data_IF_462204726978
#
_entry.id   IF_462204726978
#
_cell.length_a   1.000
_cell.length_b   1.000
_cell.length_c   1.000
_cell.angle_alpha   90.00
_cell.angle_beta   90.00
_cell.angle_gamma   90.00
#
_symmetry.space_group_name_H-M   'P 1'
#
loop_
_entity.id
_entity.type
_entity.pdbx_description
1 polymer ?
#
# COMPACT_ATOMS: atom_id res chain seq x y z
N UNK A 1 13.26 89.78 11.65
CA UNK A 1 12.17 90.17 11.14
C UNK A 1 10.52 89.10 11.50
N UNK A 2 9.25 89.51 11.39
CA UNK A 2 8.57 88.61 12.11
C UNK A 2 8.21 87.90 12.63
N UNK A 3 8.09 87.91 14.30
CA UNK A 3 6.24 88.50 15.09
C UNK A 3 5.46 87.28 13.98
N UNK A 4 4.67 86.31 15.21
CA UNK A 4 3.83 86.82 15.73
C UNK A 4 2.90 85.47 16.99
N UNK A 5 2.84 85.58 17.72
CA UNK A 5 2.06 84.25 18.57
C UNK A 5 0.74 84.26 18.47
N UNK A 6 -0.46 83.51 19.48
CA UNK A 6 -1.30 83.09 19.14
C UNK A 6 -2.56 83.16 19.52
N UNK A 7 -3.19 81.77 19.50
CA UNK A 7 -4.56 81.98 20.43
C UNK A 7 -5.65 81.34 20.76
N UNK A 8 -6.39 80.47 21.20
CA UNK A 8 -7.74 80.37 21.49
C UNK A 8 -8.72 79.93 20.79
N UNK A 9 -10.03 78.75 21.68
CA UNK A 9 -11.00 78.24 21.32
C UNK A 9 -11.80 79.30 21.34
N UNK A 10 -13.54 78.96 20.92
CA UNK A 10 -14.48 78.01 22.10
C UNK A 10 -15.72 77.70 21.60
N UNK A 11 -16.38 76.77 22.74
CA UNK A 11 -17.41 76.35 22.77
C UNK A 11 -18.63 75.42 21.64
N UNK A 12 -18.84 74.77 22.50
CA UNK A 12 -20.31 73.59 22.54
C UNK A 12 -21.01 73.84 21.67
N UNK A 13 -21.72 72.59 21.62
CA UNK A 13 -23.06 72.07 21.02
C UNK A 13 -23.13 70.63 20.86
N UNK A 14 -23.95 69.55 22.46
CA UNK A 14 -24.58 68.50 22.58
C UNK A 14 -26.57 69.18 21.70
N UNK A 15 -27.06 68.32 20.56
CA UNK A 15 -27.62 66.61 21.27
C UNK A 15 -27.73 65.74 19.89
N UNK A 16 -28.37 64.93 20.62
CA UNK A 16 -28.91 63.45 19.78
C UNK A 16 -28.57 62.29 19.12
N UNK A 17 -29.04 61.55 20.29
CA UNK A 17 -29.04 60.10 19.91
C UNK A 17 -30.82 60.03 19.33
N UNK A 18 -30.83 58.50 18.63
CA UNK A 18 -30.92 57.97 17.38
C UNK A 18 -31.75 57.83 16.51
N UNK A 19 -31.52 57.62 15.39
CA UNK A 19 -32.88 57.58 14.12
C UNK A 19 -32.59 55.81 13.79
N UNK A 20 -33.33 54.63 13.80
CA UNK A 20 -33.15 53.86 13.30
C UNK A 20 -33.12 53.39 11.63
N UNK A 21 -32.38 52.90 10.99
CA UNK A 21 -32.38 52.54 10.03
C UNK A 21 -33.47 51.47 9.67
N UNK A 22 -33.95 51.65 7.95
CA UNK A 22 -35.61 50.73 7.83
C UNK A 22 -35.04 49.35 7.72
N UNK A 23 -35.94 48.55 8.56
CA UNK A 23 -36.19 47.69 8.08
C UNK A 23 -36.29 46.91 6.74
N UNK A 24 -34.94 45.98 6.30
CA UNK A 24 -35.82 45.11 5.05
C UNK A 24 -37.04 44.32 5.15
N UNK A 25 -37.93 43.69 4.76
CA UNK A 25 -39.02 43.07 4.58
C UNK A 25 -38.17 41.96 4.14
N UNK A 26 -38.45 40.79 5.28
CA UNK A 26 -38.30 39.26 4.58
C UNK A 26 -39.84 38.94 3.85
N UNK A 27 -39.24 38.31 2.54
CA UNK A 27 -40.20 37.94 2.05
C UNK A 27 -40.62 36.53 2.56
N UNK A 28 -41.96 35.95 2.69
CA UNK A 28 -42.37 34.74 3.19
C UNK A 28 -41.67 33.35 1.95
N UNK A 29 -41.16 32.19 2.59
CA UNK A 29 -41.13 31.17 2.19
C UNK A 29 -42.34 30.36 2.04
N UNK A 30 -42.72 29.68 0.47
CA UNK A 30 -43.79 28.82 1.02
C UNK A 30 -43.38 27.36 1.50
N UNK A 31 -44.86 26.59 2.00
CA UNK A 31 -44.84 25.59 2.91
C UNK A 31 -44.58 24.05 2.30
N UNK A 32 -43.91 23.88 3.08
CA UNK A 32 -43.27 22.08 2.97
C UNK A 32 -44.22 21.03 2.53
N UNK A 33 -44.74 20.50 1.38
CA UNK A 33 -45.60 19.41 0.52
C UNK A 33 -45.67 18.03 1.59
N UNK A 34 -46.45 18.01 2.19
CA UNK A 34 -46.65 16.41 3.00
C UNK A 34 -46.28 15.50 1.92
N UNK A 35 -45.61 14.65 1.98
CA UNK A 35 -45.93 13.51 1.13
C UNK A 35 -46.76 11.89 1.92
N UNK A 36 -47.62 11.60 1.83
CA UNK A 36 -48.06 10.14 3.09
C UNK A 36 -47.11 9.09 2.63
N UNK A 37 -46.56 8.33 3.98
CA UNK A 37 -46.09 7.06 3.35
C UNK A 37 -47.51 5.83 4.40
N UNK A 38 -47.75 4.98 3.26
CA UNK A 38 -48.50 3.96 4.41
C UNK A 38 -47.89 3.12 4.54
N UNK A 39 -47.78 2.70 5.84
CA UNK A 39 -47.20 1.46 6.46
C UNK A 39 -48.20 0.42 6.39
N UNK A 40 -47.59 -0.68 5.97
CA UNK A 40 -48.30 -2.18 6.47
C UNK A 40 -47.31 -3.31 6.48
N UNK A 41 -47.54 -3.92 7.95
CA UNK A 41 -46.31 -5.11 8.16
C UNK A 41 -47.01 -6.66 7.79
N UNK A 42 -46.20 -7.14 8.17
CA UNK A 42 -46.38 -8.59 8.51
C UNK A 42 -46.89 -9.69 7.20
N UNK A 43 -46.56 -10.79 6.77
CA UNK A 43 -45.28 -11.79 7.38
C UNK A 43 -44.99 -13.05 6.69
N UNK A 44 -44.34 -13.34 6.83
CA UNK A 44 -44.27 -15.48 6.94
C UNK A 44 -43.80 -15.75 5.46
N UNK A 45 -42.58 -16.81 5.22
CA UNK A 45 -42.02 -17.91 5.04
C UNK A 45 -40.66 -18.19 4.19
N UNK A 46 -39.71 -17.38 4.15
CA UNK A 46 -38.83 -18.34 3.65
C UNK A 46 -38.01 -19.17 4.04
N UNK A 47 -37.67 -20.09 3.84
CA UNK A 47 -36.91 -21.32 3.98
C UNK A 47 -35.54 -21.34 4.55
N UNK A 48 -35.28 -21.65 6.36
CA UNK A 48 -33.62 -21.90 6.35
C UNK A 48 -33.24 -22.69 5.14
N UNK A 49 -32.18 -22.07 4.42
CA UNK A 49 -31.27 -23.03 3.42
C UNK A 49 -30.01 -22.73 4.66
N UNK A 50 -29.94 -23.97 5.20
CA UNK A 50 -28.40 -24.70 5.85
C UNK A 50 -27.27 -24.05 4.60
N UNK A 51 -26.66 -22.88 5.16
CA UNK A 51 -24.91 -22.91 5.00
C UNK A 51 -24.29 -24.25 4.93
N UNK A 52 -23.97 -24.20 3.39
CA UNK A 52 -22.41 -25.63 3.46
C UNK A 52 -21.80 -25.02 4.53
N UNK A 53 -21.21 -26.27 5.21
CA UNK A 53 -19.95 -25.84 5.95
C UNK A 53 -18.94 -25.05 4.87
N UNK A 54 -17.66 -24.34 5.25
CA UNK A 54 -17.01 -23.14 4.39
C UNK A 54 -15.78 -24.52 3.57
N UNK A 55 -15.40 -24.61 2.40
CA UNK A 55 -14.67 -25.99 2.06
C UNK A 55 -13.34 -26.35 2.67
N UNK A 56 -13.11 -27.32 3.73
CA UNK A 56 -11.97 -27.83 4.88
C UNK A 56 -10.91 -28.02 3.50
N UNK A 57 -10.01 -27.59 3.42
CA UNK A 57 -8.79 -27.04 2.62
C UNK A 57 -8.24 -28.67 3.30
N UNK A 58 -7.86 -29.67 2.49
CA UNK A 58 -7.11 -30.34 2.43
C UNK A 58 -5.63 -30.27 2.09
N UNK A 59 -4.63 -30.13 3.39
CA UNK A 59 -3.61 -30.07 3.06
C UNK A 59 -2.78 -31.17 2.20
N UNK A 60 -2.60 -30.89 0.77
CA UNK A 60 -1.64 -32.17 0.36
C UNK A 60 0.05 -31.69 1.04
N UNK A 61 0.06 -31.79 1.98
CA UNK A 61 1.93 -32.40 2.39
C UNK A 61 2.04 -33.77 2.26
N UNK A 62 2.98 -34.12 1.51
CA UNK A 62 3.28 -35.32 0.76
C UNK A 62 2.63 -36.66 1.16
N UNK A 63 2.75 -37.19 0.23
CA UNK A 63 2.59 -38.63 -0.08
C UNK A 63 4.32 -38.75 -0.41
N UNK A 64 4.63 -39.51 0.36
CA UNK A 64 6.06 -40.34 0.57
C UNK A 64 5.53 -41.36 -0.04
N UNK A 65 5.95 -41.92 -1.08
CA UNK A 65 5.98 -42.79 -1.96
C UNK A 65 5.96 -44.25 -0.61
N UNK A 66 4.52 -44.54 -0.58
CA UNK A 66 4.29 -46.00 -0.37
C UNK A 66 4.91 -46.78 -1.11
N UNK A 67 6.31 -47.35 -1.23
CA UNK A 67 6.81 -48.52 -1.65
C UNK A 67 5.68 -49.86 -1.38
N UNK A 68 5.12 -50.98 -1.76
CA UNK A 68 4.70 -51.93 -0.99
C UNK A 68 5.84 -52.50 -0.32
N UNK A 69 5.38 -53.27 0.69
CA UNK A 69 6.47 -54.06 1.49
C UNK A 69 6.88 -55.53 1.06
N UNK A 70 7.93 -55.52 1.07
CA UNK A 70 8.75 -56.62 0.99
C UNK A 70 9.98 -56.78 2.14
N UNK A 71 9.81 -57.85 3.07
CA UNK A 71 10.71 -58.46 4.29
C UNK A 71 12.04 -57.94 4.39
N UNK A 72 12.49 -57.97 5.18
CA UNK A 72 14.20 -57.04 5.35
C UNK A 72 14.83 -58.30 5.14
N UNK A 73 15.85 -57.86 4.38
CA UNK A 73 17.50 -58.44 4.28
C UNK A 73 18.25 -57.59 4.73
N UNK A 74 19.34 -58.26 5.93
CA UNK A 74 20.05 -57.26 6.52
C UNK A 74 21.57 -57.14 5.84
N UNK A 75 21.79 -56.77 4.70
CA UNK A 75 23.00 -56.14 4.32
C UNK A 75 23.67 -55.36 3.30
N UNK A 76 22.74 -53.96 3.78
CA UNK A 76 23.32 -52.37 3.50
C UNK A 76 23.34 -51.57 3.99
N UNK A 77 23.94 -51.70 5.41
CA UNK A 77 23.76 -50.79 6.19
C UNK A 77 25.19 -49.26 5.82
N UNK A 78 26.18 -49.65 4.77
CA UNK A 78 26.68 -48.92 4.87
C UNK A 78 27.25 -47.48 3.80
N UNK A 79 26.12 -47.53 2.76
CA UNK A 79 25.73 -46.56 2.29
C UNK A 79 25.03 -45.51 1.89
N UNK A 80 23.82 -45.96 3.07
CA UNK A 80 23.17 -44.95 2.96
C UNK A 80 23.34 -43.66 4.07
N UNK A 81 24.40 -43.66 5.58
CA UNK A 81 24.57 -42.79 5.82
C UNK A 81 25.54 -41.39 5.14
N UNK A 82 26.18 -41.85 3.86
CA UNK A 82 26.93 -40.71 3.09
C UNK A 82 26.15 -39.88 2.18
N UNK A 83 25.17 -40.47 1.91
CA UNK A 83 23.33 -39.70 1.40
C UNK A 83 22.60 -38.87 1.68
N UNK A 84 22.45 -39.11 3.26
CA UNK A 84 21.77 -38.49 4.27
C UNK A 84 22.13 -37.38 4.26
N UNK A 85 23.93 -37.14 4.46
CA UNK A 85 24.64 -36.12 4.62
C UNK A 85 24.72 -34.51 3.70
N UNK A 86 24.10 -35.75 2.13
CA UNK A 86 24.68 -34.31 1.49
C UNK A 86 23.13 -33.59 1.17
N UNK A 87 21.76 -34.11 1.56
CA UNK A 87 20.68 -33.27 1.60
C UNK A 87 20.58 -32.16 3.00
N UNK A 88 21.98 -31.22 2.19
CA UNK A 88 22.21 -29.98 3.18
C UNK A 88 20.76 -29.16 2.09
N UNK A 89 19.89 -28.64 3.03
CA UNK A 89 18.67 -28.03 2.33
C UNK A 89 19.39 -26.74 1.14
N UNK A 90 19.30 -27.00 0.55
CA UNK A 90 19.21 -25.68 -0.39
C UNK A 90 18.00 -25.44 -0.57
N UNK A 91 18.52 -23.71 0.81
CA UNK A 91 17.02 -22.80 0.87
C UNK A 91 16.65 -22.57 -0.94
N UNK A 92 15.57 -22.94 -1.14
CA UNK A 92 15.01 -22.10 -2.53
C UNK A 92 15.11 -20.88 -2.25
N UNK A 93 15.80 -20.63 -3.57
CA UNK A 93 16.49 -18.93 -3.55
C UNK A 93 15.43 -18.23 -3.83
N UNK A 94 14.31 -18.96 -3.99
CA UNK A 94 12.76 -17.70 -3.84
C UNK A 94 11.81 -17.80 -2.88
N UNK A 95 12.04 -18.48 -1.60
CA UNK A 95 11.88 -18.69 -0.42
C UNK A 95 11.90 -17.35 0.81
N UNK A 96 12.15 -16.15 -0.13
CA UNK A 96 11.79 -15.13 0.75
C UNK A 96 10.46 -13.80 -0.42
N UNK A 97 9.98 -14.77 -1.34
CA UNK A 97 9.02 -14.15 -2.26
C UNK A 97 7.56 -14.82 -1.26
N UNK A 98 6.46 -13.35 -0.80
CA UNK A 98 5.34 -13.81 -0.27
C UNK A 98 4.57 -14.93 -0.45
N UNK A 99 3.83 -15.85 -0.52
CA UNK A 99 3.12 -17.02 -0.61
C UNK A 99 1.89 -16.40 -1.47
N UNK A 100 1.17 -15.45 -0.94
CA UNK A 100 0.30 -14.92 -1.32
C UNK A 100 0.14 -12.93 -1.06
N UNK A 101 -0.98 -12.61 -1.15
CA UNK A 101 -1.27 -11.19 -1.11
C UNK A 101 -1.15 -10.58 0.31
N UNK A 102 -1.79 -11.47 1.56
CA UNK A 102 -2.18 -11.16 3.05
C UNK A 102 -0.73 -11.29 3.41
N UNK A 103 0.33 -12.33 2.78
CA UNK A 103 1.69 -12.59 3.47
C UNK A 103 2.61 -11.79 2.99
N UNK A 104 2.43 -10.69 1.74
CA UNK A 104 3.08 -10.43 0.59
C UNK A 104 2.71 -8.69 1.87
N UNK A 105 1.27 -8.23 2.22
CA UNK A 105 1.38 -6.87 2.97
C UNK A 105 2.00 -7.01 4.39
N UNK A 106 1.89 -8.57 4.82
CA UNK A 106 2.10 -9.14 6.21
C UNK A 106 3.81 -8.69 6.59
N UNK A 107 4.72 -8.89 5.39
CA UNK A 107 6.32 -9.03 4.78
C UNK A 107 6.41 -7.45 4.34
N UNK A 108 5.41 -6.62 3.77
CA UNK A 108 5.57 -5.20 3.69
C UNK A 108 5.93 -4.55 4.93
N UNK A 109 4.77 -5.20 5.91
CA UNK A 109 4.25 -4.60 7.51
C UNK A 109 5.59 -4.71 8.43
N UNK A 110 6.52 -5.67 8.42
CA UNK A 110 7.33 -6.01 8.60
C UNK A 110 9.15 -5.54 8.37
N UNK A 111 9.02 -5.50 7.10
CA UNK A 111 10.06 -4.55 6.33
C UNK A 111 9.70 -3.22 6.71
N UNK A 112 8.90 -2.71 6.55
CA UNK A 112 9.06 -1.09 7.48
C UNK A 112 8.79 -1.37 8.92
N UNK A 113 8.89 -1.75 9.27
CA UNK A 113 8.92 -1.68 11.24
C UNK A 113 10.53 -2.07 11.65
N UNK A 114 11.31 -3.27 10.73
CA UNK A 114 12.71 -3.10 11.04
C UNK A 114 13.27 -1.91 10.31
N UNK A 115 12.46 -1.31 9.21
CA UNK A 115 13.41 -0.34 8.93
C UNK A 115 13.31 0.64 10.01
N UNK A 116 12.16 0.96 10.30
CA UNK A 116 11.86 2.08 11.84
C UNK A 116 12.53 1.94 13.04
N UNK A 117 12.63 0.15 12.73
CA UNK A 117 13.66 -0.28 14.30
C UNK A 117 15.20 0.33 14.30
N UNK A 118 15.54 0.30 12.82
CA UNK A 118 17.03 0.70 12.29
C UNK A 118 17.20 2.07 12.37
N UNK A 119 16.40 2.56 12.74
CA UNK A 119 16.31 4.25 12.74
C UNK A 119 16.03 5.12 11.74
N UNK A 120 15.30 4.39 10.63
CA UNK A 120 15.16 4.36 9.25
C UNK A 120 13.82 5.90 9.12
N UNK A 121 13.62 7.04 8.25
CA UNK A 121 12.49 7.61 9.33
C UNK A 121 11.75 7.98 7.76
N UNK A 122 12.07 7.49 6.56
CA UNK A 122 11.20 8.22 5.28
C UNK A 122 11.21 6.90 4.46
N UNK A 123 10.27 5.96 4.77
CA UNK A 123 9.88 4.27 4.15
C UNK A 123 8.63 4.86 2.92
N UNK A 124 8.88 3.95 1.92
CA UNK A 124 8.02 3.76 0.96
C UNK A 124 7.58 2.18 0.87
N UNK A 125 6.32 1.10 0.95
CA UNK A 125 6.59 0.05 1.07
C UNK A 125 5.36 0.35 -0.11
N UNK A 126 5.89 -0.69 -1.33
CA UNK A 126 4.75 -0.92 -2.89
C UNK A 126 4.47 -1.62 -3.08
N UNK A 127 3.11 -2.02 -3.56
CA UNK A 127 2.92 -3.67 -4.02
C UNK A 127 2.70 -2.91 -5.62
N UNK A 128 3.01 -3.42 -6.70
CA UNK A 128 2.97 -3.05 -8.08
C UNK A 128 2.69 -4.30 -8.89
N UNK A 129 1.60 -4.65 -8.14
CA UNK A 129 0.78 -6.26 -8.19
C UNK A 129 -0.80 -5.76 -8.88
N UNK A 130 -0.89 -6.42 -10.03
CA UNK A 130 -2.21 -6.04 -10.50
C UNK A 130 -3.75 -5.48 -9.97
N UNK A 131 -3.67 -7.03 -9.08
CA UNK A 131 -4.88 -6.81 -8.27
C UNK A 131 -4.63 -6.04 -7.22
N UNK A 132 -3.80 -4.86 -6.45
CA UNK A 132 -4.26 -4.19 -5.87
C UNK A 132 -4.46 -2.95 -6.81
N UNK A 133 -4.09 -2.65 -7.81
CA UNK A 133 -4.42 -1.64 -8.75
C UNK A 133 -6.10 -1.69 -9.05
N UNK A 134 -6.20 -3.25 -9.19
CA UNK A 134 -8.29 -3.38 -9.90
C UNK A 134 -8.91 -2.97 -8.65
N UNK A 135 -8.32 -2.59 -7.03
CA UNK A 135 -8.72 -2.63 -5.88
C UNK A 135 -9.30 -1.25 -5.35
N UNK A 136 -8.60 -0.54 -6.84
CA UNK A 136 -9.29 1.02 -6.80
C UNK A 136 -10.58 1.52 -7.45
N UNK A 137 -11.17 0.13 -8.30
CA UNK A 137 -12.40 0.24 -8.46
C UNK A 137 -13.69 0.20 -7.77
N UNK A 138 -14.93 0.79 -8.10
CA UNK A 138 -15.75 0.95 -7.29
C UNK A 138 -16.44 -0.58 -6.79
N UNK A 139 -16.56 -0.80 -5.46
CA UNK A 139 -16.59 -1.83 -4.78
C UNK A 139 -15.79 -2.88 -4.41
N UNK A 140 -14.28 -2.90 -4.60
CA UNK A 140 -13.45 -3.05 -3.93
C UNK A 140 -12.98 -2.47 -3.09
N UNK A 141 -12.93 -1.22 -2.51
CA UNK A 141 -12.22 -0.39 -1.60
C UNK A 141 -12.58 -0.89 -0.47
N UNK A 142 -13.24 -2.04 0.11
CA UNK A 142 -13.27 -2.36 1.69
C UNK A 142 -12.03 -3.36 1.68
N UNK A 143 -11.94 -3.98 0.57
CA UNK A 143 -10.63 -5.09 0.48
C UNK A 143 -9.41 -4.50 0.72
N UNK A 144 -9.21 -2.99 0.14
CA UNK A 144 -7.94 -2.03 0.64
C UNK A 144 -7.94 -2.46 1.70
N UNK A 145 -9.15 -1.55 2.22
CA UNK A 145 -8.82 -1.15 3.67
C UNK A 145 -8.28 -1.95 4.32
N UNK A 146 -9.18 -3.68 4.60
CA UNK A 146 -8.59 -4.82 5.73
C UNK A 146 -7.36 -5.26 5.19
N UNK A 147 -6.65 -4.86 4.08
CA UNK A 147 -5.12 -5.54 3.68
C UNK A 147 -4.87 -4.20 4.48
N UNK A 148 -5.00 -2.65 4.42
CA UNK A 148 -4.48 -2.03 5.00
C UNK A 148 -4.46 -2.07 6.68
N UNK A 149 -5.30 -2.45 6.99
CA UNK A 149 -5.65 -3.03 8.33
C UNK A 149 -3.63 -4.19 8.73
N UNK A 150 -3.99 -4.93 8.32
CA UNK A 150 -2.92 -6.36 8.51
C UNK A 150 -1.64 -5.22 8.47
N UNK A 151 -1.38 -4.80 7.37
CA UNK A 151 -0.07 -3.64 7.69
C UNK A 151 0.34 -2.96 8.94
N UNK A 152 -0.89 -2.35 9.24
CA UNK A 152 -1.02 -1.26 10.62
C UNK A 152 -0.41 -1.96 11.69
N UNK A 153 -1.59 -3.66 11.98
CA UNK A 153 -1.45 -4.10 13.17
C UNK A 153 -0.15 -4.92 13.00
N UNK A 154 0.04 -5.42 11.99
CA UNK A 154 1.82 -6.07 11.62
C UNK A 154 2.77 -4.38 12.27
N UNK A 155 3.24 -3.19 11.97
CA UNK A 155 3.87 -2.67 12.29
C UNK A 155 3.69 -2.02 13.57
N UNK A 156 2.65 -1.83 14.19
CA UNK A 156 2.61 -1.30 15.48
C UNK A 156 3.08 -2.54 16.26
N UNK A 157 2.88 -3.99 16.01
CA UNK A 157 3.16 -5.21 16.54
C UNK A 157 4.60 -4.92 16.66
N UNK A 158 4.96 -5.04 15.78
CA UNK A 158 6.51 -5.23 15.53
C UNK A 158 7.38 -4.10 15.89
N UNK A 159 7.13 -3.08 15.82
CA UNK A 159 7.35 -1.73 16.75
C UNK A 159 7.67 -1.41 17.66
N UNK A 160 6.33 -1.56 18.03
CA UNK A 160 5.98 -1.12 19.83
C UNK A 160 5.70 0.02 20.05
N UNK A 161 5.04 0.98 18.85
CA UNK A 161 5.38 2.39 18.55
C UNK A 161 3.54 2.77 18.75
N UNK A 162 3.22 3.39 18.76
CA UNK A 162 1.92 4.17 18.54
C UNK A 162 1.68 4.65 17.11
N UNK A 163 1.05 4.04 16.49
CA UNK A 163 0.86 4.01 15.11
C UNK A 163 0.18 5.05 14.63
N UNK A 164 -0.18 6.37 13.83
CA UNK A 164 -0.80 7.11 13.37
C UNK A 164 -1.32 6.68 12.01
N UNK A 165 -2.38 5.76 11.16
CA UNK A 165 -2.68 6.07 10.12
C UNK A 165 -3.35 6.95 9.30
N UNK A 166 -3.15 7.56 8.45
CA UNK A 166 -3.40 8.59 7.89
C UNK A 166 -4.04 8.01 6.92
N UNK A 167 -5.46 8.31 6.58
CA UNK A 167 -5.99 7.72 5.35
C UNK A 167 -6.48 8.92 4.08
N UNK A 168 -6.81 8.25 2.95
CA UNK A 168 -7.14 9.32 2.13
C UNK A 168 -8.29 10.77 2.09
N UNK A 169 -9.19 10.55 3.06
CA UNK A 169 -10.23 11.41 3.32
C UNK A 169 -10.97 10.86 4.24
N UNK A 170 -11.67 11.98 4.98
CA UNK A 170 -12.34 12.22 6.41
C UNK A 170 -13.47 10.96 6.53
N UNK A 171 -14.04 10.80 5.22
CA UNK A 171 -14.94 9.72 5.02
C UNK A 171 -14.86 8.38 5.58
N UNK A 172 -14.26 8.23 4.48
CA UNK A 172 -12.91 6.42 5.10
C UNK A 172 -12.24 6.79 6.53
N UNK A 173 -11.91 7.62 6.79
CA UNK A 173 -11.33 7.86 8.16
C UNK A 173 -12.18 7.34 9.36
N UNK A 174 -13.02 8.35 9.24
CA UNK A 174 -14.22 7.90 10.28
C UNK A 174 -15.03 6.61 10.21
N UNK A 175 -15.13 5.98 8.43
CA UNK A 175 -15.82 5.00 8.46
C UNK A 175 -14.68 3.53 9.33
N UNK A 176 -13.64 3.58 9.01
CA UNK A 176 -12.69 2.97 9.48
C UNK A 176 -12.58 3.00 10.81
N UNK A 177 -12.60 4.52 11.75
CA UNK A 177 -12.25 4.23 12.79
C UNK A 177 -13.71 4.01 13.84
N UNK A 178 -14.59 3.79 13.03
CA UNK A 178 -15.97 2.79 13.56
C UNK A 178 -16.06 1.85 13.57
N UNK A 179 -15.28 1.24 12.41
CA UNK A 179 -15.50 -0.47 12.63
C UNK A 179 -14.52 -1.05 13.04
N UNK A 180 -13.24 -0.49 13.36
CA UNK A 180 -11.87 -1.18 13.78
C UNK A 180 -11.99 -0.47 15.68
N UNK A 181 -12.81 -1.08 16.34
CA UNK A 181 -12.78 -0.57 17.74
C UNK A 181 -11.43 -0.96 18.50
N UNK A 182 -10.75 -2.02 17.61
CA UNK A 182 -9.54 -2.72 18.17
C UNK A 182 -8.79 -2.53 17.91
N UNK A 183 -8.45 -1.74 17.35
CA UNK A 183 -7.29 -1.72 16.47
C UNK A 183 -6.15 -0.94 17.48
N UNK A 184 -4.78 -1.49 17.18
CA UNK A 184 -3.77 -0.85 17.93
C UNK A 184 -3.31 0.41 17.22
N UNK A 185 -4.01 1.03 16.48
CA UNK A 185 -3.41 2.63 15.89
C UNK A 185 -4.83 3.20 15.43
N UNK A 186 -4.11 4.72 15.78
CA UNK A 186 -5.33 6.07 15.52
C UNK A 186 -5.71 6.04 13.79
N UNK A 187 -6.46 6.23 13.61
CA UNK A 187 -6.96 6.64 12.60
C UNK A 187 -6.90 8.67 12.10
N UNK A 188 -6.71 8.65 11.15
CA UNK A 188 -6.29 10.42 10.85
C UNK A 188 -6.86 10.74 9.42
N UNK A 189 -7.30 11.54 8.46
CA UNK A 189 -7.23 12.01 6.95
C UNK A 189 -6.58 12.73 6.94
N UNK A 190 -5.57 12.60 5.40
CA UNK A 190 -4.90 14.15 4.93
C UNK A 190 -5.62 15.16 5.07
N UNK A 191 -7.26 14.92 4.33
CA UNK A 191 -8.17 16.55 4.54
C UNK A 191 -7.64 17.18 5.99
N UNK A 192 -7.48 16.41 7.03
CA UNK A 192 -7.82 17.35 8.36
C UNK A 192 -6.37 18.22 8.86
N UNK A 193 -7.25 19.18 9.23
CA UNK A 193 -6.07 20.32 9.82
C UNK A 193 -4.66 19.79 10.22
N UNK A 194 -4.82 18.83 11.27
CA UNK A 194 -3.78 18.45 12.21
C UNK A 194 -3.89 16.89 12.27
N UNK A 195 -3.56 16.52 11.26
CA UNK A 195 -3.68 14.80 11.03
C UNK A 195 -2.87 13.96 12.05
N UNK A 196 -1.36 14.72 12.39
CA UNK A 196 -0.74 13.66 13.44
C UNK A 196 -0.59 14.78 15.29
N UNK A 197 -0.79 13.72 15.94
CA UNK A 197 -1.01 14.22 17.38
C UNK A 197 1.09 14.61 17.62
N UNK A 198 1.57 15.32 18.75
CA UNK A 198 2.65 15.04 19.52
C UNK A 198 3.39 13.71 19.70
N UNK A 199 1.85 13.26 20.42
CA UNK A 199 1.76 11.41 21.11
C UNK A 199 2.18 9.96 20.25
N UNK A 200 1.77 11.16 18.74
CA UNK A 200 2.08 9.48 17.99
C UNK A 200 3.41 9.08 17.73
N UNK A 201 3.67 8.19 17.53
CA UNK A 201 5.34 7.44 16.82
C UNK A 201 5.61 7.33 15.57
N UNK A 202 4.51 6.62 14.87
CA UNK A 202 5.20 6.33 13.67
C UNK A 202 3.63 6.67 12.82
N UNK A 203 3.97 7.38 11.61
CA UNK A 203 2.88 8.15 11.01
C UNK A 203 3.28 6.92 9.17
N UNK A 204 1.84 6.72 9.10
CA UNK A 204 1.99 6.01 7.99
C UNK A 204 -0.08 6.27 7.10
N UNK A 205 0.81 6.82 5.63
CA UNK A 205 0.02 7.11 4.77
C UNK A 205 -0.43 6.35 3.99
N UNK A 206 -1.63 5.91 3.88
CA UNK A 206 -2.47 4.99 3.08
C UNK A 206 -3.00 5.28 1.53
N UNK A 207 -1.98 4.69 0.83
CA UNK A 207 -2.48 4.97 -0.98
C UNK A 207 -2.92 6.71 -1.08
N UNK A 208 -1.37 7.34 -0.90
CA UNK A 208 -1.97 9.07 -1.23
C UNK A 208 -1.97 9.29 -2.54
N UNK A 209 -2.39 9.65 -3.06
CA UNK A 209 -2.25 9.89 -4.92
C UNK A 209 -1.86 11.52 -5.03
N UNK A 210 -2.01 11.47 -6.43
CA UNK A 210 -1.09 13.07 -7.07
C UNK A 210 -2.40 14.16 -7.05
N UNK A 211 -3.75 13.92 -6.28
CA UNK A 211 -4.79 14.67 -5.92
C UNK A 211 -3.74 15.53 -4.16
N UNK A 212 -3.72 14.36 -3.67
CA UNK A 212 -3.55 14.35 -2.20
C UNK A 212 -1.90 15.21 -1.96
N UNK A 213 -1.07 15.70 -3.35
CA UNK A 213 0.00 15.86 -2.59
C UNK A 213 0.15 16.90 -2.08
N UNK A 214 0.00 17.98 -2.11
CA UNK A 214 0.33 19.25 -1.18
C UNK A 214 0.23 19.02 0.15
N UNK A 215 -1.22 17.69 0.61
CA UNK A 215 -1.29 17.58 1.63
C UNK A 215 -0.17 16.52 2.16
N UNK A 216 0.39 15.59 1.33
CA UNK A 216 1.41 14.62 1.54
C UNK A 216 2.76 15.66 1.80
N UNK A 217 3.19 16.63 1.10
CA UNK A 217 4.48 17.17 1.36
C UNK A 217 4.47 18.20 2.61
N UNK A 218 3.18 18.80 3.27
CA UNK A 218 2.73 19.46 4.10
C UNK A 218 2.89 19.12 5.31
N UNK A 219 2.42 17.46 5.08
CA UNK A 219 2.19 16.68 6.34
C UNK A 219 3.79 15.76 6.63
N UNK A 220 4.27 14.90 5.71
CA UNK A 220 6.04 14.87 5.78
C UNK A 220 6.60 15.87 6.46
N UNK A 221 6.52 17.04 6.13
CA UNK A 221 7.46 18.43 6.58
C UNK A 221 7.12 18.83 7.90
N UNK A 222 5.92 18.90 8.94
CA UNK A 222 5.70 18.74 9.97
C UNK A 222 5.91 17.79 10.99
N UNK A 223 6.18 16.38 10.25
CA UNK A 223 6.56 15.24 11.17
C UNK A 223 8.13 15.43 11.33
N UNK A 224 9.14 16.12 10.04
CA UNK A 224 10.62 16.30 10.00
C UNK A 224 10.49 17.08 11.57
N UNK A 225 10.26 18.21 12.31
CA UNK A 225 10.47 18.81 12.66
C UNK A 225 10.55 17.95 14.46
N UNK A 226 11.16 18.58 15.39
CA UNK A 226 11.21 18.13 16.81
C UNK A 226 9.78 17.39 17.25
N UNK A 227 9.48 16.64 17.83
CA UNK A 227 10.43 15.40 17.54
C UNK A 227 10.09 14.59 16.66
N UNK A 228 11.15 14.23 15.83
CA UNK A 228 11.48 13.97 14.27
C UNK A 228 10.62 11.84 14.44
N UNK A 229 9.47 12.14 13.76
CA UNK A 229 8.52 10.42 13.58
C UNK A 229 8.46 9.93 12.28
N UNK A 230 9.17 8.56 12.13
CA UNK A 230 9.25 8.58 10.76
C UNK A 230 8.09 8.09 10.16
N UNK A 231 7.88 8.27 8.67
CA UNK A 231 6.87 8.00 7.92
C UNK A 231 6.86 7.47 6.56
N UNK A 232 5.77 6.32 7.02
CA UNK A 232 5.94 5.01 5.71
C UNK A 232 4.57 5.99 5.22
N UNK A 233 5.02 5.96 3.76
CA UNK A 233 4.00 5.86 2.70
C UNK A 233 3.71 4.17 1.89
N UNK A 234 2.43 3.73 2.08
CA UNK A 234 1.95 2.51 1.33
C UNK A 234 1.18 2.94 0.16
N UNK A 235 1.87 2.24 -0.45
CA UNK A 235 1.30 1.99 -1.98
C UNK A 235 1.21 3.80 -2.80
N UNK A 236 2.18 4.38 -2.38
CA UNK A 236 1.75 5.69 -3.07
C UNK A 236 1.28 5.95 -4.60
N UNK A 237 0.63 7.09 -4.70
CA UNK A 237 0.47 7.18 -6.64
C UNK A 237 0.36 8.98 -6.69
N UNK A 238 1.54 9.20 -6.05
CA UNK A 238 1.81 10.36 -6.08
C UNK A 238 1.89 11.49 -7.40
N UNK A 239 2.20 10.24 -8.32
CA UNK A 239 2.05 11.01 -10.03
C UNK A 239 0.77 10.74 -10.90
N UNK A 240 0.10 11.23 -11.32
CA UNK A 240 -0.77 11.24 -12.39
C UNK A 240 -0.23 10.68 -13.44
N UNK A 241 -1.08 9.44 -13.88
CA UNK A 241 -0.82 8.71 -15.71
C UNK A 241 -0.70 9.61 -16.57
N UNK A 242 -1.98 10.50 -16.69
CA UNK A 242 -2.28 11.53 -17.66
C UNK A 242 -1.68 12.70 -17.69
N UNK A 243 -0.90 12.88 -16.84
CA UNK A 243 -0.05 14.11 -16.85
C UNK A 243 1.49 13.28 -17.32
N UNK A 244 1.76 13.82 -18.27
CA UNK A 244 3.03 13.14 -18.56
C UNK A 244 4.84 13.84 -18.03
N UNK A 245 5.43 13.84 -17.96
CA UNK A 245 6.49 13.41 -17.66
C UNK A 245 7.67 14.73 -17.43
N UNK A 246 6.33 15.95 -17.03
CA UNK A 246 6.97 17.48 -17.37
C UNK A 246 7.41 18.16 -15.83
N UNK A 247 8.07 19.01 -15.48
CA UNK A 247 9.21 19.80 -14.34
C UNK A 247 8.02 19.20 -13.61
N UNK A 248 7.27 19.10 -12.85
CA UNK A 248 6.52 18.62 -11.79
C UNK A 248 7.05 17.41 -11.68
N UNK A 249 6.51 16.60 -11.99
CA UNK A 249 6.97 15.24 -11.87
C UNK A 249 8.58 15.01 -11.39
N UNK A 250 9.41 15.61 -12.20
CA UNK A 250 11.23 15.44 -11.84
C UNK A 250 11.59 15.88 -10.67
N UNK A 251 11.07 17.30 -10.83
CA UNK A 251 10.64 17.98 -9.34
C UNK A 251 10.42 17.09 -8.46
N UNK A 252 8.93 16.57 -8.06
CA UNK A 252 8.22 15.52 -7.24
C UNK A 252 9.47 14.15 -6.77
N UNK A 253 9.82 13.82 -7.75
CA UNK A 253 10.71 12.45 -8.22
C UNK A 253 12.19 12.84 -7.26
N UNK A 254 13.24 14.43 -7.77
CA UNK A 254 14.21 14.47 -7.23
C UNK A 254 14.22 14.96 -5.49
N UNK A 255 13.46 15.69 -5.33
CA UNK A 255 13.24 16.65 -4.34
C UNK A 255 12.76 15.49 -3.23
N UNK A 256 11.37 15.18 -3.53
CA UNK A 256 10.76 14.61 -2.62
C UNK A 256 10.66 13.09 -2.45
N UNK A 257 10.57 12.61 -3.30
CA UNK A 257 10.52 10.99 -3.23
C UNK A 257 12.02 10.26 -2.86
N UNK A 258 12.98 11.18 -3.86
CA UNK A 258 14.20 10.73 -3.55
C UNK A 258 14.81 10.61 -1.67
N UNK A 259 14.19 11.04 -0.94
CA UNK A 259 14.02 11.15 0.47
C UNK A 259 13.86 10.07 1.06
N UNK A 260 12.64 9.15 0.07
CA UNK A 260 12.22 7.80 1.37
C UNK A 260 13.04 6.92 0.54
N UNK A 261 12.90 6.03 1.42
CA UNK A 261 13.63 4.80 1.28
C UNK A 261 12.86 4.04 0.93
N UNK A 262 12.73 2.78 -0.41
CA UNK A 262 11.70 2.08 -0.42
C UNK A 262 12.33 0.46 0.38
N UNK A 263 11.39 0.10 1.47
CA UNK A 263 11.60 -1.03 2.05
C UNK A 263 11.46 -2.22 1.74
N UNK A 264 10.22 -1.82 0.86
CA UNK A 264 9.23 -3.25 0.43
C UNK A 264 9.05 -2.77 -0.94
N UNK A 265 8.89 -3.66 -2.33
CA UNK A 265 8.25 -3.72 -3.60
C UNK A 265 8.47 -4.96 -4.07
N UNK A 266 7.11 -5.12 -4.65
CA UNK A 266 6.95 -6.07 -4.87
C UNK A 266 6.35 -6.21 -6.36
N UNK A 267 6.95 -6.41 -7.43
CA UNK A 267 6.63 -6.00 -8.93
C UNK A 267 7.05 -7.47 -9.72
N UNK A 268 5.67 -8.10 -10.06
CA UNK A 268 5.63 -9.05 -11.11
C UNK A 268 5.96 -8.63 -12.27
N UNK A 269 6.50 -9.17 -13.29
CA UNK A 269 7.17 -9.26 -15.08
C UNK A 269 6.80 -9.71 -15.55
N UNK A 270 6.67 -10.13 -16.84
CA UNK A 270 5.97 -11.17 -17.68
C UNK A 270 6.68 -12.71 -17.17
N UNK A 271 8.26 -12.34 -17.84
CA UNK A 271 9.19 -13.04 -17.48
C UNK A 271 9.84 -14.14 -16.38
N UNK A 272 9.13 -12.92 -15.09
CA UNK A 272 9.78 -12.97 -13.72
C UNK A 272 9.19 -12.18 -12.53
N UNK A 273 10.24 -11.57 -11.69
CA UNK A 273 9.40 -10.43 -10.88
C UNK A 273 10.96 -10.15 -10.14
N UNK A 274 10.61 -8.38 -9.96
CA UNK A 274 11.76 -7.63 -9.32
C UNK A 274 10.90 -7.32 -8.03
N UNK A 275 12.11 -7.48 -6.87
CA UNK A 275 11.74 -7.61 -5.28
C UNK A 275 12.48 -7.07 -4.35
N UNK A 276 11.47 -6.30 -3.42
CA UNK A 276 12.81 -5.77 -2.80
C UNK A 276 12.22 -5.80 -1.09
N UNK A 277 12.60 -6.57 -0.10
CA UNK A 277 12.62 -6.36 1.02
C UNK A 277 13.82 -6.06 2.19
N UNK A 278 13.45 -4.96 2.97
CA UNK A 278 14.21 -4.41 3.61
C UNK A 278 14.61 -5.60 4.85
N UNK A 279 15.72 -5.83 5.45
CA UNK A 279 17.08 -5.60 5.29
C UNK A 279 17.45 -5.90 3.93
N UNK A 280 17.07 -6.56 3.07
CA UNK A 280 17.95 -7.48 2.05
C UNK A 280 17.81 -6.33 0.54
N UNK A 281 18.57 -6.74 -0.08
CA UNK A 281 19.01 -5.62 -1.42
C UNK A 281 18.03 -6.07 -2.57
N UNK A 282 18.06 -5.24 -3.80
CA UNK A 282 16.60 -5.35 -4.66
C UNK A 282 16.98 -6.96 -5.39
N UNK A 283 16.38 -7.60 -5.10
CA UNK A 283 16.00 -9.07 -6.42
C UNK A 283 15.62 -9.29 -7.90
N UNK A 284 15.89 -9.50 -8.60
CA UNK A 284 15.40 -9.73 -9.75
C UNK A 284 15.79 -11.30 -9.92
N UNK A 285 14.06 -11.78 -10.42
CA UNK A 285 14.11 -12.97 -10.30
C UNK A 285 13.56 -13.52 -11.74
N UNK A 286 13.83 -14.68 -12.32
CA UNK A 286 13.48 -15.17 -13.74
C UNK A 286 12.13 -16.68 -13.32
N UNK A 287 11.05 -16.62 -13.88
CA UNK A 287 10.30 -17.76 -13.96
C UNK A 287 10.74 -18.91 -14.26
N UNK A 288 10.34 -20.02 -13.44
CA UNK A 288 11.41 -21.08 -13.47
C UNK A 288 10.60 -22.01 -14.52
N UNK A 289 11.08 -22.20 -15.83
CA UNK A 289 10.19 -23.31 -16.80
C UNK A 289 10.11 -24.77 -16.24
N UNK A 290 11.10 -24.86 -15.31
CA UNK A 290 11.08 -26.49 -14.93
C UNK A 290 9.90 -26.56 -13.98
N UNK A 291 9.87 -25.87 -12.99
CA UNK A 291 8.81 -25.62 -11.58
C UNK A 291 7.81 -24.60 -12.07
N UNK A 292 6.27 -24.91 -12.65
CA UNK A 292 4.97 -23.84 -12.63
C UNK A 292 5.32 -23.70 -11.07
N UNK A 293 5.15 -21.84 -10.78
CA UNK A 293 5.18 -20.94 -9.80
C UNK A 293 6.38 -20.85 -9.26
N UNK A 294 7.25 -21.37 -9.65
CA UNK A 294 8.88 -20.97 -8.61
C UNK A 294 9.54 -19.75 -9.59
N UNK A 295 10.21 -19.48 -8.71
CA UNK A 295 10.98 -18.51 -9.25
C UNK A 295 12.68 -19.15 -9.10
N UNK A 296 13.46 -17.81 -9.89
CA UNK A 296 14.76 -18.34 -9.95
C UNK A 296 15.49 -17.12 -9.16
N UNK A 297 16.47 -17.25 -8.35
CA UNK A 297 17.05 -15.75 -8.75
C UNK A 297 17.69 -15.56 -9.64
N UNK A 298 17.69 -14.03 -10.87
CA UNK A 298 18.84 -14.19 -11.66
C UNK A 298 19.84 -12.95 -11.13
N UNK A 299 19.29 -11.87 -10.04
CA UNK A 299 20.52 -10.77 -10.03
C UNK A 299 20.38 -10.30 -8.38
N UNK A 300 20.99 -10.14 -7.54
CA UNK A 300 21.09 -9.29 -6.77
C UNK A 300 21.84 -8.00 -6.59
N UNK A 301 20.73 -6.82 -7.07
CA UNK A 301 21.57 -5.43 -6.90
C UNK A 301 21.46 -4.47 -5.64
N UNK A 302 22.26 -3.38 -5.54
CA UNK A 302 22.06 -2.41 -4.46
C UNK A 302 20.71 -1.30 -4.21
N UNK A 303 21.24 -0.76 -5.98
CA UNK A 303 19.74 0.19 -6.04
C UNK A 303 18.23 -0.47 -7.16
N UNK A 304 17.36 0.33 -6.52
CA UNK A 304 16.41 -0.09 -7.81
C UNK A 304 16.83 -0.60 -9.11
N UNK A 305 16.90 -1.16 -9.91
CA UNK A 305 16.90 -2.01 -11.26
C UNK A 305 16.00 -0.93 -11.87
N UNK A 306 16.85 -0.37 -12.89
CA UNK A 306 16.13 0.28 -14.17
C UNK A 306 15.74 -0.06 -15.28
N UNK A 307 14.90 0.20 -16.39
CA UNK A 307 13.97 -0.42 -17.39
C UNK A 307 15.54 -0.89 -18.41
N UNK A 308 17.00 -0.30 -18.33
CA UNK A 308 17.62 -0.75 -19.01
C UNK A 308 18.66 -1.67 -18.30
N UNK A 309 18.55 -2.05 -16.96
CA UNK A 309 19.09 -3.25 -16.09
C UNK A 309 17.93 -4.04 -16.45
N UNK A 310 17.09 -3.86 -16.24
CA UNK A 310 16.23 -5.13 -16.53
C UNK A 310 16.21 -6.02 -17.59
N UNK A 311 16.34 -5.00 -18.72
CA UNK A 311 16.79 -5.84 -20.28
C UNK A 311 17.95 -6.40 -20.31
N UNK A 312 19.12 -5.38 -19.61
CA UNK A 312 20.15 -6.67 -19.51
C UNK A 312 20.16 -7.63 -19.05
N UNK A 313 19.67 -7.84 -18.00
CA UNK A 313 19.45 -8.90 -16.74
C UNK A 313 18.66 -9.99 -17.65
N UNK A 314 17.77 -9.56 -18.40
CA UNK A 314 16.47 -10.79 -18.89
C UNK A 314 16.82 -11.18 -20.64
N UNK A 315 17.40 -9.98 -20.88
CA UNK A 315 18.24 -9.89 -22.86
C UNK A 315 19.71 -10.64 -22.68
N UNK A 316 20.17 -10.51 -21.86
CA UNK A 316 21.74 -11.20 -21.73
C UNK A 316 21.88 -12.79 -22.03
N UNK A 317 20.37 -12.89 -21.61
CA UNK A 317 20.62 -14.98 -21.70
C UNK A 317 20.12 -15.34 -23.39
N UNK A 318 21.60 -15.26 -24.14
CA UNK A 318 21.92 -15.97 -25.41
C UNK A 318 22.08 -14.86 -26.08
N UNK A 319 23.38 -14.85 -26.38
CA UNK A 319 24.05 -14.43 -27.68
C UNK A 319 24.04 -15.70 -28.71
N UNK A 320 23.30 -16.05 -29.50
CA UNK A 320 23.02 -16.59 -30.29
C UNK A 320 22.42 -16.33 -31.22
N UNK A 321 23.14 -15.45 -32.17
CA UNK A 321 22.90 -15.07 -33.41
C UNK A 321 21.85 -15.95 -34.60
N UNK A 322 20.28 -15.97 -34.52
CA UNK A 322 19.39 -16.23 -35.12
C UNK A 322 18.32 -15.87 -35.55
N UNK A 323 18.09 -14.56 -36.57
CA UNK A 323 16.60 -14.52 -36.93
C UNK A 323 15.67 -13.47 -36.60
N UNK A 324 15.69 -12.62 -37.01
CA UNK A 324 14.65 -10.84 -37.19
C UNK A 324 13.45 -11.60 -37.48
N UNK A 325 12.29 -11.86 -36.38
CA UNK A 325 10.87 -11.73 -36.12
C UNK A 325 10.16 -10.91 -35.40
N UNK A 326 9.71 -9.78 -35.74
CA UNK A 326 9.71 -8.76 -34.77
C UNK A 326 8.29 -9.32 -33.77
N UNK A 327 8.18 -9.63 -32.34
CA UNK A 327 7.57 -10.46 -31.54
C UNK A 327 6.52 -9.25 -31.58
N UNK A 328 5.13 -10.01 -32.07
CA UNK A 328 3.69 -9.02 -31.98
C UNK A 328 3.36 -8.59 -30.39
N UNK A 329 2.85 -7.35 -30.58
CA UNK A 329 2.57 -7.20 -29.30
C UNK A 329 1.16 -7.42 -28.52
N UNK A 330 0.82 -8.66 -29.41
CA UNK A 330 0.15 -9.44 -28.63
C UNK A 330 0.56 -10.52 -27.99
N UNK A 331 1.71 -11.21 -28.42
CA UNK A 331 2.38 -12.43 -27.83
C UNK A 331 2.88 -11.40 -26.27
N UNK A 332 3.41 -10.43 -26.32
CA UNK A 332 4.26 -9.60 -25.10
C UNK A 332 2.63 -9.71 -24.43
N UNK A 333 1.45 -9.15 -24.95
CA UNK A 333 0.54 -9.11 -23.67
C UNK A 333 0.04 -10.51 -23.36
N UNK A 334 -0.28 -11.56 -24.36
CA UNK A 334 -0.69 -13.12 -23.75
C UNK A 334 0.39 -13.31 -22.26
N UNK A 335 1.80 -12.87 -23.20
CA UNK A 335 2.94 -13.54 -21.98
C UNK A 335 2.87 -12.94 -20.96
N UNK A 336 2.43 -11.37 -20.72
CA UNK A 336 2.28 -10.79 -19.24
C UNK A 336 0.89 -11.06 -18.84
N UNK A 337 -0.06 -11.28 -19.46
CA UNK A 337 -1.23 -12.43 -18.81
C UNK A 337 -1.26 -13.41 -17.94
N UNK A 338 -0.23 -14.61 -18.95
CA UNK A 338 0.35 -15.82 -18.69
C UNK A 338 0.72 -15.82 -17.20
N UNK A 339 1.91 -14.47 -17.09
CA UNK A 339 2.63 -15.29 -15.83
C UNK A 339 2.04 -14.38 -14.73
N UNK A 340 1.07 -12.88 -15.38
CA UNK A 340 -0.38 -12.80 -14.06
C UNK A 340 -0.72 -13.43 -13.96
N UNK A 341 -1.61 -14.23 -14.53
CA UNK A 341 -2.73 -15.62 -14.35
C UNK A 341 -1.64 -16.69 -13.10
N UNK A 342 -1.04 -16.73 -13.65
CA UNK A 342 0.09 -17.90 -13.11
C UNK A 342 0.72 -17.03 -11.49
N UNK A 343 1.16 -16.06 -11.42
CA UNK A 343 1.55 -15.17 -10.40
C UNK A 343 -0.20 -15.02 -9.47
N UNK A 344 -1.18 -14.61 -10.26
CA UNK A 344 -2.45 -14.39 -9.71
C UNK A 344 -2.82 -15.78 -9.02
N UNK A 345 -2.42 -17.12 -9.92
CA UNK A 345 -2.98 -18.34 -9.03
C UNK A 345 -2.24 -18.62 -7.73
N UNK A 346 -0.84 -17.97 -7.65
CA UNK A 346 0.20 -18.08 -6.78
C UNK A 346 -0.43 -17.63 -5.22
N UNK A 347 -1.31 -16.10 -5.80
CA UNK A 347 -1.41 -15.42 -4.91
C UNK A 347 -2.69 -15.06 -3.93
N UNK A 348 -3.68 -16.07 -5.28
CA UNK A 348 -5.11 -15.95 -4.68
C UNK A 348 -5.78 -17.22 -4.29
N UNK A 349 -5.02 -17.58 -3.78
CA UNK A 349 -5.48 -19.30 -2.61
C UNK A 349 -5.12 -18.98 -1.77
#
# INVERSE_FOLDING_TARGET
MATTSPLLSPHYARPGAPRPLPRRSLLPLPPPTVVASPSSAAEGRQRLRRTPPPPRAKFGKFDAAEAPAESPDPEKEGDRAVQQAAAVAKEEDDSCLPSDLEGAIWQSGKASADFVNSGGMRAIAELLIPQLEFLNEEGAQAEVWALSRILLDTLAQETGQKVKAIFPDAGVAALLKHQWKDAQFKCASLSDRKPVDTDDGVVVMIIPDHQMLDSVERIATQISDDPIRPLIMWNPRLVSGDVGVGYNVRNLRRNFLSTFTTVYSMRPLPTGAIFRCYPGKWKVFYDDPSRPNRYLLAREVSSRPDATDIEMIFGGGGASEQSEEEPSMMSNVMAVFSSMSRFMRVISK
#
